data_IF_155731763857
#
_entry.id   IF_155731763857
#
_cell.length_a   1.000
_cell.length_b   1.000
_cell.length_c   1.000
_cell.angle_alpha   90.00
_cell.angle_beta   90.00
_cell.angle_gamma   90.00
#
_symmetry.space_group_name_H-M   'P 1'
#
loop_
_entity.id
_entity.type
_entity.pdbx_description
1 polymer ?
#
# COMPACT_ATOMS: atom_id res chain seq x y z
N UNK A 1 -6.86 -4.34 -1.34
CA UNK A 1 -6.11 -3.23 -0.79
C UNK A 1 -6.51 -3.53 0.88
N UNK A 2 -4.87 -3.52 1.07
CA UNK A 2 -4.84 -4.86 3.18
C UNK A 2 -4.71 -2.63 3.62
N UNK A 3 -5.46 -2.98 4.86
CA UNK A 3 -5.94 -1.99 6.18
C UNK A 3 -5.38 -2.41 7.47
N UNK A 4 -4.22 -1.71 7.99
CA UNK A 4 -3.65 -2.13 9.21
C UNK A 4 -4.67 -0.84 10.07
N UNK A 5 -5.22 -1.46 11.01
CA UNK A 5 -6.17 -0.91 12.15
C UNK A 5 -5.94 -1.35 13.67
N UNK A 6 -6.40 -1.01 14.43
CA UNK A 6 -6.53 -1.41 15.84
C UNK A 6 -8.41 -1.40 16.25
N UNK A 7 -8.58 -1.21 15.45
CA UNK A 7 -10.14 -0.32 15.42
C UNK A 7 -11.12 -1.20 14.59
N UNK A 8 -11.13 -2.08 14.14
CA UNK A 8 -11.58 -2.98 13.59
C UNK A 8 -11.48 -4.30 13.53
N UNK A 9 -12.31 -5.18 13.54
CA UNK A 9 -12.07 -6.31 13.71
C UNK A 9 -11.99 -7.03 12.24
N UNK A 10 -11.25 -7.86 11.45
CA UNK A 10 -11.37 -8.61 10.53
C UNK A 10 -12.52 -8.77 9.43
N UNK A 11 -13.57 -9.43 10.17
CA UNK A 11 -14.61 -9.19 9.92
C UNK A 11 -15.50 -8.20 9.02
N UNK A 12 -15.41 -7.06 9.91
CA UNK A 12 -15.37 -5.76 10.05
C UNK A 12 -14.62 -5.22 8.29
N UNK A 13 -13.28 -5.50 8.43
CA UNK A 13 -12.56 -4.95 7.17
C UNK A 13 -13.19 -5.63 6.21
N UNK A 14 -13.48 -6.92 5.82
CA UNK A 14 -13.96 -8.05 4.76
C UNK A 14 -15.00 -7.29 4.78
N UNK A 15 -16.22 -6.92 5.20
CA UNK A 15 -17.45 -6.17 5.31
C UNK A 15 -17.30 -5.13 4.11
N UNK A 16 -16.15 -4.45 4.44
CA UNK A 16 -15.84 -3.02 3.47
C UNK A 16 -14.54 -3.47 2.82
N UNK A 17 -14.93 -4.28 2.17
CA UNK A 17 -14.10 -4.79 0.87
C UNK A 17 -12.39 -4.87 0.91
N UNK A 18 -12.04 -4.63 2.35
CA UNK A 18 -10.65 -4.39 2.37
C UNK A 18 -9.90 -5.96 2.81
N UNK A 19 -8.82 -6.35 2.91
CA UNK A 19 -8.06 -6.90 3.43
C UNK A 19 -7.37 -7.02 4.73
N UNK A 20 -7.43 -8.02 6.04
CA UNK A 20 -6.72 -7.46 7.17
C UNK A 20 -5.26 -7.44 6.55
N UNK A 21 -4.38 -6.47 7.61
CA UNK A 21 -3.30 -6.60 7.55
C UNK A 21 -2.86 -6.20 9.23
N UNK A 22 -1.92 -7.31 10.08
CA UNK A 22 -1.83 -7.79 11.10
C UNK A 22 -0.34 -6.77 11.30
N UNK A 23 0.66 -6.83 10.65
CA UNK A 23 1.98 -6.37 10.77
C UNK A 23 1.81 -5.74 8.61
N UNK A 24 2.78 -4.23 8.91
CA UNK A 24 3.04 -3.74 7.42
C UNK A 24 4.04 -5.02 7.07
N UNK A 25 5.36 -4.37 7.75
CA UNK A 25 6.56 -5.82 7.55
C UNK A 25 6.26 -6.52 6.66
N UNK A 26 5.56 -7.56 7.54
CA UNK A 26 5.38 -8.63 6.38
C UNK A 26 4.48 -9.31 5.63
N UNK A 27 3.53 -8.15 6.09
CA UNK A 27 2.84 -7.88 4.54
C UNK A 27 3.87 -7.44 3.24
N UNK A 28 4.40 -5.87 3.40
CA UNK A 28 5.31 -5.91 2.47
C UNK A 28 6.39 -7.22 1.79
N UNK A 29 6.58 -7.60 2.97
CA UNK A 29 8.10 -8.78 2.73
C UNK A 29 7.04 -9.98 1.75
N UNK A 30 5.88 -10.45 2.20
CA UNK A 30 5.22 -10.92 1.31
C UNK A 30 4.54 -10.51 -0.45
N UNK A 31 4.61 -9.16 -0.22
CA UNK A 31 4.08 -8.62 -1.47
C UNK A 31 5.41 -8.52 -2.38
N UNK A 32 6.25 -8.49 -1.76
CA UNK A 32 7.92 -8.43 -2.04
C UNK A 32 8.11 -10.00 -2.93
N UNK A 33 7.82 -10.74 -2.17
CA UNK A 33 7.90 -12.37 -2.61
C UNK A 33 6.88 -12.55 -4.10
N UNK A 34 6.10 -11.90 -3.83
CA UNK A 34 4.76 -12.32 -5.01
C UNK A 34 4.67 -11.19 -6.19
N UNK A 35 5.25 -10.21 -5.98
CA UNK A 35 5.72 -9.14 -7.00
C UNK A 35 7.57 -9.21 -8.01
N UNK A 36 7.93 -9.83 -7.11
CA UNK A 36 9.83 -9.79 -7.35
C UNK A 36 10.21 -8.51 -6.22
N UNK A 37 11.95 -9.15 -6.13
CA UNK A 37 12.58 -8.34 -5.06
C UNK A 37 12.98 -7.13 -6.03
N UNK A 38 12.98 -6.83 -6.79
CA UNK A 38 12.76 -5.80 -7.59
C UNK A 38 12.03 -4.78 -7.67
N UNK A 39 10.75 -4.99 -6.77
CA UNK A 39 9.39 -4.04 -6.97
C UNK A 39 10.17 -3.31 -6.28
N UNK A 40 9.55 -1.50 -6.72
CA UNK A 40 9.83 -0.02 -6.14
C UNK A 40 8.84 -0.24 -5.66
N UNK A 41 8.58 0.47 -4.18
CA UNK A 41 7.81 0.42 -3.07
C UNK A 41 8.03 2.34 -3.22
N UNK A 42 6.75 2.74 -3.39
CA UNK A 42 6.38 4.13 -3.09
C UNK A 42 5.76 4.31 -1.57
N UNK A 43 6.12 5.22 -0.70
CA UNK A 43 5.78 5.65 0.40
C UNK A 43 4.83 7.54 0.39
N UNK A 44 3.73 7.29 1.00
CA UNK A 44 3.30 8.73 0.74
C UNK A 44 2.73 8.77 2.40
N UNK A 45 3.51 9.56 3.05
CA UNK A 45 3.63 9.83 4.33
C UNK A 45 2.21 10.83 4.57
N UNK A 46 1.66 10.88 6.00
CA UNK A 46 -0.07 11.86 5.94
C UNK A 46 -0.98 11.67 5.14
N UNK A 47 -0.97 10.50 4.53
CA UNK A 47 -1.73 9.55 3.39
C UNK A 47 -2.34 10.79 2.67
N UNK A 48 -3.90 11.04 3.08
CA UNK A 48 -4.85 11.96 1.21
C UNK A 48 -4.53 13.38 1.64
N UNK A 49 -3.48 13.55 2.59
CA UNK A 49 -3.57 15.17 2.80
C UNK A 49 -2.39 15.50 1.56
N UNK A 50 -1.88 14.41 1.05
CA UNK A 50 -0.49 14.07 0.40
C UNK A 50 -1.54 14.58 -1.53
N UNK A 51 -1.03 15.16 -2.09
CA UNK A 51 -2.07 15.25 -3.68
C UNK A 51 -0.57 14.32 -4.71
N UNK A 52 -0.66 13.78 -5.04
CA UNK A 52 0.64 13.08 -6.05
C UNK A 52 0.21 13.44 -7.38
N UNK A 53 0.89 14.16 -8.08
CA UNK A 53 1.23 14.59 -9.80
C UNK A 53 2.09 13.62 -10.14
N UNK A 54 2.24 13.49 -11.44
CA UNK A 54 2.72 12.85 -12.38
C UNK A 54 3.66 13.92 -12.73
N UNK A 55 4.76 13.46 -12.77
CA UNK A 55 5.87 14.46 -13.88
C UNK A 55 5.65 14.02 -15.15
N UNK A 56 5.75 15.29 -15.73
CA UNK A 56 5.27 15.79 -17.14
C UNK A 56 6.44 15.03 -17.81
N UNK A 57 5.96 14.67 -18.79
CA UNK A 57 6.86 13.23 -19.55
C UNK A 57 8.54 13.80 -20.12
N UNK A 58 9.29 13.35 -19.82
CA UNK A 58 10.42 13.99 -20.03
C UNK A 58 11.17 14.01 -21.59
N UNK A 59 10.71 14.55 -22.41
CA UNK A 59 11.73 14.60 -23.29
C UNK A 59 12.61 13.80 -23.41
N UNK A 60 12.62 12.61 -24.53
CA UNK A 60 13.72 11.77 -24.42
C UNK A 60 14.58 12.66 -25.34
N UNK A 61 15.91 12.86 -24.97
CA UNK A 61 17.38 13.05 -25.33
C UNK A 61 18.00 12.18 -26.54
#
# INVERSE_FOLDING_TARGET
VYLKTSYLSDEEIRQALLLPCHSIEEEVERLLKRYGPQASICVLPEGPQTIPYLEAARPLS
#
